data_IF_485789084071
#
_entry.id   IF_485789084071
#
_cell.length_a   1.000
_cell.length_b   1.000
_cell.length_c   1.000
_cell.angle_alpha   90.00
_cell.angle_beta   90.00
_cell.angle_gamma   90.00
#
_symmetry.space_group_name_H-M   'P 1'
#
loop_
_entity.id
_entity.type
_entity.pdbx_description
1 polymer ?
#
# COMPACT_ATOMS: atom_id res chain seq x y z
N UNK A 1 13.71 -3.68 -14.61
CA UNK A 1 14.80 -2.77 -15.01
C UNK A 1 15.31 -2.10 -14.19
N UNK A 2 14.76 -1.10 -13.48
CA UNK A 2 14.61 0.21 -12.33
C UNK A 2 16.39 -0.84 -11.06
N UNK A 3 15.05 -2.35 -10.79
CA UNK A 3 16.33 -3.15 -10.11
C UNK A 3 17.71 -3.40 -10.52
N UNK A 4 17.43 -3.53 -11.62
CA UNK A 4 18.49 -4.16 -12.47
C UNK A 4 19.75 -3.09 -12.80
N UNK A 5 19.09 -1.70 -12.68
CA UNK A 5 19.98 -0.90 -12.76
C UNK A 5 20.46 -0.89 -11.79
N UNK A 6 19.77 0.03 -10.83
CA UNK A 6 20.19 0.08 -9.01
C UNK A 6 21.20 -0.77 -8.61
N UNK A 7 20.90 -1.87 -9.06
CA UNK A 7 21.83 -2.83 -8.59
C UNK A 7 23.60 -2.93 -9.48
N UNK A 8 23.31 -2.35 -10.63
CA UNK A 8 24.50 -2.35 -11.53
C UNK A 8 25.12 -0.80 -10.83
N UNK A 9 24.97 0.16 -9.71
CA UNK A 9 25.34 1.34 -9.45
C UNK A 9 25.00 2.58 -10.24
N UNK A 10 23.86 2.09 -11.58
CA UNK A 10 23.49 3.49 -12.07
C UNK A 10 22.75 4.20 -11.18
N UNK A 11 22.23 5.34 -11.45
CA UNK A 11 21.66 6.14 -10.82
C UNK A 11 20.60 6.36 -11.70
N UNK A 12 19.40 5.83 -11.27
CA UNK A 12 17.90 6.23 -11.98
C UNK A 12 17.12 7.21 -11.61
N UNK A 13 16.58 7.81 -12.48
CA UNK A 13 15.70 8.74 -12.41
C UNK A 13 14.67 8.72 -11.50
N UNK A 14 14.29 9.30 -10.63
CA UNK A 14 13.29 9.22 -9.53
C UNK A 14 11.93 9.54 -10.53
N UNK A 15 11.42 7.75 -10.74
CA UNK A 15 9.81 8.11 -11.47
C UNK A 15 8.79 7.90 -10.60
N UNK A 16 7.84 8.44 -9.90
CA UNK A 16 6.83 8.35 -9.14
C UNK A 16 6.37 7.25 -9.79
N UNK A 17 5.40 6.04 -9.01
CA UNK A 17 4.96 5.34 -9.73
C UNK A 17 3.19 6.10 -9.95
N UNK A 18 2.41 5.47 -10.66
CA UNK A 18 1.22 5.57 -10.64
C UNK A 18 0.37 4.46 -10.26
N UNK A 19 -0.55 4.93 -8.58
CA UNK A 19 -1.56 4.05 -8.32
C UNK A 19 -2.78 4.07 -9.07
N UNK A 20 -3.01 2.71 -9.33
CA UNK A 20 -4.40 2.36 -10.18
C UNK A 20 -5.16 1.63 -9.25
N UNK A 21 -6.36 1.82 -9.01
CA UNK A 21 -7.35 1.02 -8.58
C UNK A 21 -7.94 0.51 -9.52
N UNK A 22 -8.84 -0.57 -8.70
CA UNK A 22 -10.34 -1.25 -9.31
C UNK A 22 -11.51 -1.13 -8.55
N UNK A 23 -11.94 0.00 -8.90
CA UNK A 23 -13.64 0.50 -8.33
C UNK A 23 -14.59 -0.72 -7.82
N UNK A 24 -14.47 -1.68 -8.71
CA UNK A 24 -15.84 -2.91 -8.46
C UNK A 24 -14.76 -3.55 -7.21
N UNK A 25 -14.03 -3.54 -6.67
CA UNK A 25 -13.13 -4.31 -5.81
C UNK A 25 -13.65 -3.80 -4.37
N UNK A 26 -14.43 -4.96 -3.52
CA UNK A 26 -14.91 -4.77 -2.15
C UNK A 26 -14.34 -4.05 -1.19
N UNK A 27 -12.78 -4.19 -1.56
CA UNK A 27 -11.88 -3.36 -0.43
C UNK A 27 -12.05 -1.86 -0.62
N UNK A 28 -12.25 -1.34 -2.27
CA UNK A 28 -12.42 -0.20 -2.52
C UNK A 28 -13.80 0.56 -2.28
N UNK A 29 -14.64 -0.13 -2.50
CA UNK A 29 -16.20 0.17 -2.39
C UNK A 29 -15.81 0.35 -0.29
N UNK A 30 -15.14 -0.43 0.25
CA UNK A 30 -15.34 -0.32 1.92
C UNK A 30 -14.38 1.09 2.02
N UNK A 31 -13.34 0.93 1.31
CA UNK A 31 -12.43 2.74 1.58
C UNK A 31 -13.40 3.97 1.15
N UNK A 32 -14.37 3.68 0.27
CA UNK A 32 -15.06 4.89 -0.14
C UNK A 32 -16.08 5.00 0.83
N UNK A 33 -16.86 3.98 1.12
CA UNK A 33 -17.92 4.28 2.36
C UNK A 33 -17.69 4.56 4.28
N UNK A 34 -15.86 4.59 4.14
CA UNK A 34 -15.18 5.18 5.73
C UNK A 34 -15.13 6.44 6.29
N UNK A 35 -16.21 6.14 6.74
CA UNK A 35 -16.12 7.76 7.89
C UNK A 35 -15.51 8.26 8.43
N UNK A 36 -14.68 7.54 8.68
CA UNK A 36 -13.72 8.40 10.09
C UNK A 36 -12.42 8.05 9.06
N UNK A 37 -11.87 9.80 8.86
CA UNK A 37 -10.10 9.98 8.39
C UNK A 37 -9.56 8.87 9.26
N UNK A 38 -9.04 8.59 10.32
CA UNK A 38 -8.45 8.01 10.77
C UNK A 38 -8.17 6.24 10.29
N UNK A 39 -9.49 5.59 9.80
CA UNK A 39 -9.53 4.32 9.28
C UNK A 39 -9.64 4.50 8.14
N UNK A 40 -10.25 5.34 7.76
CA UNK A 40 -9.54 5.68 5.87
C UNK A 40 -8.40 5.55 5.64
N UNK A 41 -7.45 6.59 6.30
CA UNK A 41 -5.90 6.77 6.06
C UNK A 41 -5.37 5.21 6.31
N UNK A 42 -5.55 4.76 7.56
CA UNK A 42 -4.70 3.59 7.78
C UNK A 42 -4.94 2.52 6.92
N UNK A 43 -7.13 2.16 6.60
CA UNK A 43 -6.88 1.17 4.83
C UNK A 43 -6.35 1.89 3.68
N UNK A 44 -6.36 2.92 3.62
CA UNK A 44 -5.45 3.45 2.36
C UNK A 44 -4.57 3.08 1.90
N UNK A 45 -3.77 3.50 3.35
CA UNK A 45 -2.00 2.71 3.44
C UNK A 45 -1.78 1.66 3.34
N UNK A 46 -2.80 0.54 3.89
CA UNK A 46 -2.27 -0.70 3.70
C UNK A 46 -2.73 -1.22 2.32
N UNK A 47 -3.53 -0.73 1.51
CA UNK A 47 -3.99 -0.93 0.22
C UNK A 47 -2.79 -0.45 -0.84
N UNK A 48 -2.35 1.37 -0.81
CA UNK A 48 -0.96 1.04 -1.19
C UNK A 48 -0.03 0.36 -0.91
N UNK A 49 0.52 0.06 0.18
CA UNK A 49 1.98 -0.49 0.88
C UNK A 49 1.73 -2.02 -0.57
N UNK A 50 0.45 -2.30 -0.41
CA UNK A 50 0.07 -4.07 -0.77
C UNK A 50 0.48 -4.06 -2.23
N UNK A 51 -0.20 -2.74 -2.82
CA UNK A 51 0.28 -2.27 -4.41
C UNK A 51 1.66 -2.26 -4.55
N UNK A 52 2.12 -1.30 -3.95
CA UNK A 52 4.23 -1.59 -4.17
C UNK A 52 4.47 -2.88 -3.40
N UNK A 53 4.49 -4.11 -2.90
CA UNK A 53 4.56 -5.31 -2.62
C UNK A 53 4.53 -6.23 -4.09
N UNK A 54 2.87 -6.14 -4.78
CA UNK A 54 2.46 -6.40 -5.79
C UNK A 54 3.00 -6.19 -7.06
N UNK A 55 3.93 -4.80 -6.56
CA UNK A 55 4.68 -4.17 -7.78
C UNK A 55 6.09 -4.77 -8.02
N UNK A 56 6.41 -5.70 -6.68
CA UNK A 56 8.16 -6.39 -6.55
C UNK A 56 8.64 -5.06 -5.67
N UNK A 57 8.35 -3.96 -5.50
CA UNK A 57 9.10 -2.90 -4.84
C UNK A 57 9.15 -3.64 -3.33
N UNK A 58 9.99 -3.12 -2.77
CA UNK A 58 10.24 -3.32 -0.84
C UNK A 58 9.28 -2.10 -0.14
N UNK A 59 8.90 -2.54 1.01
CA UNK A 59 8.69 -1.24 1.85
C UNK A 59 9.78 -0.79 2.76
N UNK A 60 9.36 0.32 2.47
CA UNK A 60 10.52 1.12 3.35
C UNK A 60 10.20 0.39 4.71
N UNK A 61 9.26 0.96 5.29
CA UNK A 61 8.63 0.26 7.05
C UNK A 61 7.90 -1.74 6.75
N UNK A 62 8.30 -2.60 7.27
CA UNK A 62 7.50 -3.41 6.99
C UNK A 62 6.34 -3.73 8.73
N UNK A 63 7.64 -3.07 9.33
CA UNK A 63 6.78 -3.12 10.56
C UNK A 63 5.78 -2.75 10.82
N UNK A 64 5.66 -1.04 10.02
CA UNK A 64 4.46 -0.12 9.89
C UNK A 64 3.45 -0.73 9.60
N UNK A 65 3.67 -1.75 8.18
CA UNK A 65 2.91 -2.06 7.80
C UNK A 65 1.41 -3.58 8.42
N UNK A 66 3.10 -3.95 8.81
CA UNK A 66 2.35 -4.94 10.06
C UNK A 66 1.38 -5.14 10.70
N UNK A 67 1.36 -3.66 11.33
CA UNK A 67 0.82 -2.96 12.59
C UNK A 67 -0.15 -2.63 12.19
N UNK A 68 -0.31 -1.52 11.08
CA UNK A 68 -1.68 -1.26 10.47
C UNK A 68 -2.24 -2.51 10.15
N UNK A 69 -1.87 -3.37 9.88
CA UNK A 69 -2.82 -4.36 8.84
C UNK A 69 -3.35 -5.28 10.02
N UNK A 70 -2.67 -5.62 11.15
CA UNK A 70 -3.19 -6.59 12.25
C UNK A 70 -4.08 -5.12 13.21
N UNK A 71 -3.76 -4.34 13.35
CA UNK A 71 -4.61 -2.97 14.02
C UNK A 71 -6.30 -3.45 13.15
N UNK A 72 -6.29 -3.47 11.86
CA UNK A 72 -7.46 -3.53 10.98
C UNK A 72 -8.14 -4.88 10.92
N UNK A 73 -7.27 -6.03 11.10
CA UNK A 73 -8.05 -7.42 11.51
C UNK A 73 -8.50 -7.03 12.59
N UNK A 74 -8.07 -6.96 13.65
CA UNK A 74 -8.80 -6.79 15.24
C UNK A 74 -9.85 -6.23 15.11
N UNK A 75 -10.15 -4.88 14.57
CA UNK A 75 -11.07 -4.17 14.42
C UNK A 75 -12.20 -4.65 13.66
N UNK A 76 -11.94 -5.64 12.62
CA UNK A 76 -13.00 -6.15 11.57
C UNK A 76 -13.65 -7.34 12.96
N UNK A 77 -12.49 -7.70 13.59
CA UNK A 77 -13.33 -9.73 14.39
C UNK A 77 -14.09 -9.14 15.49
N UNK A 78 -14.13 -7.50 15.75
CA UNK A 78 -14.87 -7.39 16.79
C UNK A 78 -16.28 -6.99 16.20
#
# INVERSE_FOLDING_TARGET
MRQILEASGQKVPDSKPVLEINPGHPLIAKLDAEADGTRFDALGRVLFDQAALAAGDSLKDPGAYVARLNKLLLELSA
#
